data_IF_725479840905
#
_entry.id   IF_725479840905
#
_cell.length_a   1.000
_cell.length_b   1.000
_cell.length_c   1.000
_cell.angle_alpha   90.00
_cell.angle_beta   90.00
_cell.angle_gamma   90.00
#
_symmetry.space_group_name_H-M   'P 1'
#
loop_
_entity.id
_entity.type
_entity.pdbx_description
1 polymer ?
#
# COMPACT_ATOMS: atom_id res chain seq x y z
N UNK A 1 31.91 -13.52 -14.32
CA UNK A 1 30.19 -13.95 -14.36
C UNK A 1 29.62 -13.37 -12.98
N UNK A 2 28.84 -12.73 -13.29
CA UNK A 2 27.93 -12.34 -12.15
C UNK A 2 26.72 -13.72 -11.46
N UNK A 3 26.97 -13.51 -10.60
CA UNK A 3 25.77 -14.32 -10.31
C UNK A 3 24.84 -14.39 -10.46
N UNK A 4 24.18 -15.56 -11.14
CA UNK A 4 22.61 -15.64 -11.60
C UNK A 4 21.72 -15.44 -10.15
N UNK A 5 22.15 -14.75 -9.56
CA UNK A 5 20.95 -13.75 -7.65
C UNK A 5 21.33 -12.69 -8.22
N UNK A 6 22.75 -12.36 -8.77
CA UNK A 6 22.62 -10.51 -8.44
C UNK A 6 21.83 -10.12 -9.61
N UNK A 7 21.61 -10.60 -10.98
CA UNK A 7 20.66 -10.69 -12.13
C UNK A 7 19.50 -10.24 -12.14
N UNK A 8 18.89 -11.20 -11.16
CA UNK A 8 17.40 -11.33 -10.55
C UNK A 8 16.42 -10.29 -10.36
N UNK A 9 17.99 -9.94 -8.94
CA UNK A 9 17.83 -8.61 -7.50
C UNK A 9 17.95 -7.40 -8.61
N UNK A 10 18.55 -7.35 -9.55
CA UNK A 10 18.56 -5.90 -10.18
C UNK A 10 17.62 -5.90 -10.89
N UNK A 11 16.91 -6.80 -11.58
CA UNK A 11 16.02 -6.87 -12.76
C UNK A 11 14.79 -6.45 -11.64
N UNK A 12 14.35 -7.10 -10.52
CA UNK A 12 13.05 -6.76 -9.84
C UNK A 12 13.01 -5.50 -9.26
N UNK A 13 14.43 -4.71 -8.80
CA UNK A 13 14.63 -3.36 -8.28
C UNK A 13 14.70 -2.61 -9.57
N UNK A 14 14.94 -3.12 -10.85
CA UNK A 14 14.45 -1.93 -11.77
C UNK A 14 12.84 -1.67 -11.86
N UNK A 15 12.25 -3.01 -11.69
CA UNK A 15 10.78 -3.33 -12.38
C UNK A 15 9.43 -2.43 -11.19
N UNK A 16 10.48 -2.34 -9.78
CA UNK A 16 9.86 -1.47 -8.63
C UNK A 16 9.96 0.04 -9.39
N UNK A 17 11.58 0.01 -9.83
CA UNK A 17 11.61 1.84 -9.60
C UNK A 17 10.67 2.30 -10.36
N UNK A 18 10.55 1.48 -12.18
CA UNK A 18 9.28 1.81 -13.13
C UNK A 18 7.78 1.81 -12.82
N UNK A 19 7.72 1.04 -11.85
CA UNK A 19 5.98 0.99 -10.79
C UNK A 19 5.87 2.49 -10.32
N UNK A 20 6.59 2.36 -9.67
CA UNK A 20 6.36 4.14 -8.70
C UNK A 20 7.17 5.17 -9.97
N UNK A 21 7.77 5.09 -10.69
CA UNK A 21 7.12 6.25 -11.84
C UNK A 21 6.00 6.18 -12.35
N UNK A 22 5.63 5.29 -12.55
CA UNK A 22 3.83 5.17 -13.18
C UNK A 22 2.94 5.85 -11.64
N UNK A 23 3.01 5.01 -10.98
CA UNK A 23 2.20 5.88 -9.69
C UNK A 23 2.19 6.87 -9.62
N UNK A 24 3.70 7.62 -9.45
CA UNK A 24 4.00 9.27 -9.40
C UNK A 24 3.27 10.03 -11.08
N UNK A 25 3.46 9.47 -11.52
CA UNK A 25 2.99 10.09 -13.05
C UNK A 25 1.23 10.32 -12.97
N UNK A 26 0.37 9.45 -12.28
CA UNK A 26 -0.89 9.59 -12.29
C UNK A 26 -1.36 10.26 -11.11
N UNK A 27 -1.90 11.82 -10.95
CA UNK A 27 -2.25 12.53 -10.06
C UNK A 27 -3.68 12.17 -9.30
N UNK A 28 -4.59 11.35 -9.62
CA UNK A 28 -5.38 10.73 -8.95
C UNK A 28 -4.92 9.47 -8.33
N UNK A 29 -4.20 8.88 -8.47
CA UNK A 29 -3.71 7.68 -7.49
C UNK A 29 -2.68 8.05 -6.31
N UNK A 30 -1.90 9.44 -6.74
CA UNK A 30 -1.29 10.02 -5.55
C UNK A 30 -2.07 10.77 -5.04
N UNK A 31 -3.30 11.37 -4.77
CA UNK A 31 -4.38 12.03 -4.15
C UNK A 31 -4.84 10.76 -3.44
N UNK A 32 -5.05 9.34 -3.82
CA UNK A 32 -5.78 8.29 -3.09
C UNK A 32 -4.20 7.78 -1.90
N UNK A 33 -3.79 7.85 -2.27
CA UNK A 33 -1.88 7.82 -1.60
C UNK A 33 -1.82 8.71 -0.40
N UNK A 34 -2.23 10.09 -1.03
CA UNK A 34 -2.05 11.15 0.14
C UNK A 34 -2.85 11.09 0.89
N UNK A 35 -4.13 10.34 0.54
CA UNK A 35 -5.43 10.56 1.45
C UNK A 35 -5.40 9.19 2.47
N UNK A 36 -4.73 8.18 1.95
CA UNK A 36 -4.91 6.81 2.54
C UNK A 36 -3.39 7.41 3.32
N UNK A 37 -2.15 7.76 3.22
CA UNK A 37 -0.96 7.50 4.33
C UNK A 37 -1.36 8.65 5.66
N UNK A 38 -2.63 9.33 5.90
CA UNK A 38 -3.15 10.59 6.62
C UNK A 38 -3.83 9.72 7.33
N UNK A 39 -4.62 8.36 6.85
CA UNK A 39 -5.87 7.64 7.86
C UNK A 39 -4.96 6.58 8.10
N UNK A 40 -4.47 6.19 7.84
CA UNK A 40 -3.46 4.92 7.65
C UNK A 40 -1.88 4.89 7.92
N UNK A 41 -1.38 5.87 8.54
CA UNK A 41 -0.20 5.91 8.19
C UNK A 41 0.63 4.59 8.43
N UNK A 42 1.71 4.64 7.50
CA UNK A 42 2.66 3.33 7.51
C UNK A 42 3.91 2.98 8.82
N UNK A 43 3.21 2.48 9.97
CA UNK A 43 3.82 3.52 11.04
C UNK A 43 4.55 1.72 11.38
N UNK A 44 6.01 1.29 12.14
CA UNK A 44 6.14 0.32 12.83
C UNK A 44 6.10 -1.57 12.22
N UNK A 45 5.18 -1.96 12.65
CA UNK A 45 5.21 -3.39 11.78
C UNK A 45 3.67 -3.22 11.00
N UNK A 46 2.53 -2.17 11.12
CA UNK A 46 1.96 -2.18 10.12
C UNK A 46 1.81 -1.49 9.04
N UNK A 47 3.63 -1.38 8.48
CA UNK A 47 3.60 -0.76 6.94
C UNK A 47 3.61 -1.72 6.60
N UNK A 48 3.68 -2.50 6.69
CA UNK A 48 2.73 -3.78 5.22
C UNK A 48 1.15 -3.96 5.34
N UNK A 49 0.65 -3.59 6.36
CA UNK A 49 -0.51 -3.40 6.51
C UNK A 49 -0.93 -2.29 5.37
N UNK A 50 -0.81 -1.66 5.63
CA UNK A 50 -0.77 0.04 5.08
C UNK A 50 -0.60 0.21 3.47
N UNK A 51 0.60 -0.90 3.73
CA UNK A 51 0.64 -1.04 1.39
C UNK A 51 -0.54 -2.16 1.03
N UNK A 52 -0.58 -3.47 1.44
CA UNK A 52 -1.34 -3.85 1.25
C UNK A 52 -2.95 -3.13 1.10
N UNK A 53 -3.87 -3.01 2.45
CA UNK A 53 -4.95 -2.18 2.23
C UNK A 53 -4.99 -1.09 0.89
N UNK A 54 -3.42 0.02 0.95
CA UNK A 54 -3.48 0.51 -0.15
C UNK A 54 -4.09 0.21 -1.48
N UNK A 55 -3.16 -1.12 -1.97
CA UNK A 55 -2.99 -1.50 -3.09
C UNK A 55 -4.87 -2.14 -3.79
N UNK A 56 -5.21 -2.69 -2.53
CA UNK A 56 -6.52 -3.32 -2.55
C UNK A 56 -7.47 -1.95 -3.17
N UNK A 57 -7.70 -0.89 -2.11
CA UNK A 57 -8.40 0.84 -2.66
C UNK A 57 -7.91 1.17 -3.92
N UNK A 58 -6.77 0.59 -4.47
CA UNK A 58 -6.50 1.51 -6.04
C UNK A 58 -7.12 0.06 -7.15
N UNK A 59 -6.55 -0.75 -6.28
CA UNK A 59 -7.43 -1.81 -7.47
C UNK A 59 -9.31 -1.87 -7.73
N UNK A 60 -9.53 -1.61 -6.04
CA UNK A 60 -10.89 -1.45 -6.21
C UNK A 60 -11.50 -0.12 -6.86
N UNK A 61 -10.91 1.22 -6.69
CA UNK A 61 -10.95 2.36 -7.30
C UNK A 61 -10.96 2.16 -9.00
N UNK A 62 -10.34 1.33 -9.40
CA UNK A 62 -9.52 1.26 -10.56
C UNK A 62 -10.83 0.65 -11.68
N UNK A 63 -11.36 -0.56 -10.89
CA UNK A 63 -12.41 -0.89 -11.49
C UNK A 63 -13.62 -0.78 -11.33
N UNK A 64 -14.36 0.75 -10.86
CA UNK A 64 -15.09 1.34 -11.01
C UNK A 64 -14.74 2.69 -11.63
N UNK A 65 -14.01 3.51 -12.00
CA UNK A 65 -13.54 4.70 -12.66
C UNK A 65 -12.56 4.75 -13.29
N UNK A 66 -12.22 3.42 -13.85
CA UNK A 66 -11.08 3.85 -15.14
C UNK A 66 -11.93 2.63 -16.37
N UNK A 67 -12.23 3.47 -17.15
CA UNK A 67 -13.25 2.94 -17.78
C UNK A 67 -12.33 2.51 -19.55
N UNK A 68 -11.03 2.72 -19.30
CA UNK A 68 -9.90 1.56 -19.89
C UNK A 68 -8.44 1.90 -19.01
N UNK A 69 -8.85 0.58 -18.45
CA UNK A 69 -7.89 0.11 -16.84
C UNK A 69 -6.09 -0.18 -17.91
N UNK A 70 -5.52 1.29 -17.60
CA UNK A 70 -4.23 0.28 -18.97
C UNK A 70 -3.57 -0.71 -17.82
N UNK A 71 -3.41 -1.61 -18.31
CA UNK A 71 -3.48 -3.32 -17.79
C UNK A 71 -1.50 -2.48 -17.07
N UNK A 72 -0.55 -2.30 -17.63
CA UNK A 72 0.65 -2.33 -16.67
C UNK A 72 -0.26 -1.35 -15.21
N UNK A 73 -0.73 -0.57 -15.06
CA UNK A 73 -0.82 -0.06 -13.92
C UNK A 73 -1.29 -1.08 -12.77
N UNK A 74 -2.48 -2.21 -13.40
CA UNK A 74 -2.85 -3.00 -12.02
C UNK A 74 -1.70 -4.42 -12.23
N UNK A 75 -0.85 -4.29 -12.61
CA UNK A 75 0.34 -5.17 -12.99
C UNK A 75 1.52 -4.61 -12.07
N UNK A 76 1.72 -3.20 -11.99
CA UNK A 76 2.51 -2.59 -11.01
C UNK A 76 1.95 -1.95 -10.04
N UNK A 77 0.92 -2.60 -9.79
CA UNK A 77 0.74 -2.00 -8.31
C UNK A 77 0.79 -3.45 -7.50
N UNK A 78 2.16 -3.59 -6.75
CA UNK A 78 1.90 -4.44 -6.05
C UNK A 78 2.95 -3.92 -4.43
N UNK A 79 2.34 -4.69 -3.90
CA UNK A 79 2.87 -3.92 -2.17
C UNK A 79 3.96 -3.80 -1.97
N UNK A 80 4.85 -3.91 -2.72
CA UNK A 80 6.86 -3.21 -3.10
C UNK A 80 7.07 -2.40 -2.82
N UNK A 81 6.07 -2.14 -4.34
CA UNK A 81 6.35 -0.54 -4.99
C UNK A 81 5.97 0.38 -4.14
N UNK A 82 4.20 -0.17 -3.28
CA UNK A 82 3.59 0.80 -2.38
C UNK A 82 4.51 1.03 -1.36
N UNK A 83 5.18 0.06 -0.66
CA UNK A 83 6.12 0.24 0.19
C UNK A 83 7.09 0.96 -0.09
N UNK A 84 7.76 1.22 -1.28
CA UNK A 84 9.09 2.07 -1.24
C UNK A 84 8.52 3.51 -1.37
N UNK A 85 7.33 3.64 -2.24
CA UNK A 85 6.78 4.96 -2.24
C UNK A 85 6.03 5.49 -0.68
N UNK A 86 5.61 4.52 -0.23
CA UNK A 86 5.50 4.94 0.98
C UNK A 86 6.67 5.53 2.02
N UNK A 87 7.97 4.64 2.04
CA UNK A 87 9.49 5.14 1.87
C UNK A 87 10.12 6.47 1.89
N UNK A 88 9.65 7.08 0.20
CA UNK A 88 10.08 7.85 -0.18
C UNK A 88 8.75 9.07 0.20
N UNK A 89 7.69 9.44 0.51
CA UNK A 89 6.71 10.34 0.68
C UNK A 89 6.58 10.40 2.21
N UNK A 90 6.57 9.26 2.82
CA UNK A 90 6.56 9.65 4.29
C UNK A 90 7.58 8.81 5.16
N UNK A 91 8.42 9.69 5.57
CA UNK A 91 9.66 9.53 6.69
C UNK A 91 8.96 8.41 7.99
N UNK A 92 9.24 7.23 7.59
CA UNK A 92 8.77 6.51 9.18
C UNK A 92 9.63 6.25 9.97
N UNK A 93 10.84 6.90 9.58
CA UNK A 93 12.23 6.66 10.54
C UNK A 93 11.80 7.76 12.13
N UNK A 94 10.81 8.23 12.47
CA UNK A 94 10.32 9.56 13.47
C UNK A 94 9.55 8.76 14.01
N UNK A 95 9.11 7.44 13.82
CA UNK A 95 8.16 6.60 14.23
C UNK A 95 8.41 5.44 14.75
N UNK A 96 9.92 4.90 14.52
CA UNK A 96 10.13 3.37 14.61
C UNK A 96 10.66 3.62 16.37
N UNK A 97 10.98 4.60 17.33
CA UNK A 97 10.16 4.33 18.37
C UNK A 97 9.40 4.77 19.02
N UNK A 98 8.20 4.57 18.10
CA UNK A 98 6.86 4.80 18.87
C UNK A 98 6.35 3.75 19.12
N UNK A 99 6.41 3.74 20.31
CA UNK A 99 5.91 2.23 21.16
C UNK A 99 4.39 1.50 20.44
N UNK A 100 4.52 0.63 20.40
CA UNK A 100 3.15 -0.24 19.73
C UNK A 100 1.92 0.57 21.01
N UNK A 101 1.42 1.50 21.07
CA UNK A 101 -0.05 1.82 21.44
C UNK A 101 -0.99 1.24 20.78
N UNK A 102 -0.99 -0.33 20.79
CA UNK A 102 -1.64 -0.77 20.60
C UNK A 102 -3.04 -0.50 21.64
N UNK A 103 -4.05 0.26 21.70
CA UNK A 103 -4.99 0.04 22.45
C UNK A 103 -5.65 -1.36 22.26
N UNK A 104 -6.15 -2.32 22.77
CA UNK A 104 -6.36 -3.42 22.75
C UNK A 104 -7.83 -2.87 22.43
N UNK A 105 -8.46 -2.99 21.46
CA UNK A 105 -9.97 -2.78 20.62
C UNK A 105 -10.14 -4.40 20.87
N UNK A 106 -10.30 -4.48 22.32
CA UNK A 106 -11.08 -6.25 22.41
C UNK A 106 -12.23 -6.02 21.36
N UNK A 107 -11.94 -6.76 19.83
CA UNK A 107 -12.94 -6.68 19.04
C UNK A 107 -13.45 -8.10 19.55
N UNK A 108 -14.82 -8.18 20.15
CA UNK A 108 -15.70 -9.34 20.68
C UNK A 108 -16.67 -10.00 19.38
N UNK A 109 -16.64 -10.76 19.65
CA UNK A 109 -17.88 -11.72 18.64
C UNK A 109 -19.01 -10.99 18.47
N UNK A 110 -19.86 -10.20 19.68
CA UNK A 110 -20.62 -8.69 19.61
C UNK A 110 -20.60 -8.06 18.69
N UNK A 111 -19.21 -7.56 18.22
CA UNK A 111 -18.71 -6.34 17.43
C UNK A 111 -18.88 -6.30 15.90
N UNK A 112 -18.41 -7.96 15.29
CA UNK A 112 -18.07 -8.22 14.56
C UNK A 112 -19.72 -9.00 14.31
N UNK A 113 -20.68 -9.07 14.96
CA UNK A 113 -22.05 -9.50 14.56
C UNK A 113 -22.88 -8.52 14.29
N UNK A 114 -22.67 -7.48 15.92
CA UNK A 114 -23.18 -6.07 15.33
C UNK A 114 -22.88 -5.52 13.84
N UNK A 115 -21.50 -5.20 13.19
CA UNK A 115 -21.29 -4.88 11.66
C UNK A 115 -21.57 -5.78 10.52
N UNK A 116 -21.57 -7.13 10.74
CA UNK A 116 -22.60 -8.23 9.81
C UNK A 116 -23.93 -8.40 9.90
N UNK A 117 -24.44 -7.97 10.67
CA UNK A 117 -25.86 -8.05 11.05
C UNK A 117 -26.47 -6.80 11.17
N UNK A 118 -26.16 -5.81 11.25
CA UNK A 118 -26.64 -4.25 11.30
C UNK A 118 -26.48 -3.50 9.70
N UNK A 119 -25.95 -3.98 8.78
CA UNK A 119 -26.25 -3.83 7.31
C UNK A 119 -27.42 -4.25 6.66
N UNK A 120 -28.39 -4.21 7.33
CA UNK A 120 -30.30 -4.32 6.69
C UNK A 120 -30.83 -3.12 6.67
#
# INVERSE_FOLDING_TARGET
MPSSSEGLIQKEQGDTIAAIAQLEANSELMTLFFRHIAVCPPHGPFKYYSALTFAERVRAWLAVHASDVDPPIMEDLTPTAVLHLMEKYYNTQHLRSWPLLYVPAEIRLKDVDALINGRK
#
